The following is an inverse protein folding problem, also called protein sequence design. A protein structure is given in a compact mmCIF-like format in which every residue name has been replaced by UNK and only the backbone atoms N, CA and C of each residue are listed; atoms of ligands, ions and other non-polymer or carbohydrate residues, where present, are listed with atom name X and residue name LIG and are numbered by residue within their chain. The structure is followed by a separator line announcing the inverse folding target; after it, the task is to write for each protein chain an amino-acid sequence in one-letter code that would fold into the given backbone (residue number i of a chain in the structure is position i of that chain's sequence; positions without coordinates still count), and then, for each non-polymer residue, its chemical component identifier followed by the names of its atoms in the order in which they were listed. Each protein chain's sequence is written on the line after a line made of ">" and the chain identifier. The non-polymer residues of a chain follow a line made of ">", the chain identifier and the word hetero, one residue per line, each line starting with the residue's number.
data_IF_884860265632
#
_entry.id   IF_884860265632
#
_cell.length_a   1.000
_cell.length_b   1.000
_cell.length_c   1.000
_cell.angle_alpha   90.00
_cell.angle_beta   90.00
_cell.angle_gamma   90.00
#
_symmetry.space_group_name_H-M   'P 1'
#
loop_
_entity.id
_entity.type
_entity.pdbx_description
1 polymer ?
#
# COMPACT_ATOMS: atom_id res chain seq x y z
N UNK A 1 12.24 1.37 -11.62
CA UNK A 1 11.90 3.00 -11.76
C UNK A 1 10.47 3.21 -10.87
N UNK A 2 9.29 2.62 -10.96
CA UNK A 2 8.22 2.48 -9.89
C UNK A 2 8.77 3.28 -8.41
N UNK A 3 9.28 2.45 -8.07
CA UNK A 3 9.78 1.98 -6.84
C UNK A 3 10.67 3.19 -6.07
N UNK A 4 11.51 3.85 -7.19
CA UNK A 4 12.21 4.91 -7.15
C UNK A 4 11.49 6.01 -6.85
N UNK A 5 10.73 6.26 -8.06
CA UNK A 5 9.51 7.45 -7.77
C UNK A 5 8.64 7.53 -6.61
N UNK A 6 8.35 6.30 -6.16
CA UNK A 6 7.34 6.34 -4.84
C UNK A 6 8.54 6.58 -3.65
N UNK A 7 8.95 6.01 -3.41
CA UNK A 7 10.56 6.80 -2.58
C UNK A 7 10.93 7.78 -2.08
N UNK A 8 10.87 8.65 -3.51
CA UNK A 8 11.46 10.21 -3.66
C UNK A 8 10.30 10.57 -3.40
N UNK A 9 8.93 10.74 -3.51
CA UNK A 9 7.40 11.42 -3.63
C UNK A 9 7.50 11.46 -1.63
N UNK A 10 7.84 9.83 -1.17
CA UNK A 10 7.24 9.74 0.10
C UNK A 10 8.20 10.78 1.01
N UNK A 11 9.75 10.81 0.74
CA UNK A 11 10.62 11.32 1.13
C UNK A 11 10.64 12.89 1.17
N UNK A 12 9.88 13.75 -0.46
CA UNK A 12 9.46 14.75 0.02
C UNK A 12 8.12 15.09 0.46
N UNK A 13 7.24 14.44 0.71
CA UNK A 13 6.27 14.01 1.31
C UNK A 13 6.06 14.31 2.94
N UNK A 14 7.35 13.41 3.70
CA UNK A 14 7.77 13.66 5.00
C UNK A 14 8.62 14.71 5.21
N UNK A 15 8.89 15.21 4.44
CA UNK A 15 9.95 16.69 4.70
C UNK A 15 8.99 17.91 4.74
N UNK A 16 8.41 18.04 3.46
CA UNK A 16 6.72 18.93 3.88
C UNK A 16 6.43 18.89 4.92
N UNK A 17 5.69 17.78 5.58
CA UNK A 17 4.05 18.01 6.88
C UNK A 17 5.15 18.75 7.51
N UNK A 18 6.74 18.60 8.38
CA UNK A 18 7.11 19.16 9.21
C UNK A 18 7.56 20.57 9.21
N UNK A 19 7.64 21.09 7.83
CA UNK A 19 7.44 22.33 7.38
C UNK A 19 6.24 22.93 7.83
N UNK A 20 5.45 22.63 7.34
CA UNK A 20 3.83 23.21 7.50
C UNK A 20 3.26 23.17 8.47
N UNK A 21 4.17 22.43 8.79
CA UNK A 21 3.61 22.36 10.76
C UNK A 21 4.35 23.61 11.44
N UNK A 22 5.30 23.23 11.00
CA UNK A 22 6.55 24.87 11.41
C UNK A 22 5.52 25.93 11.49
N UNK A 23 5.45 26.57 10.19
CA UNK A 23 4.51 27.70 9.32
C UNK A 23 3.42 27.71 10.52
N UNK A 24 2.59 26.94 10.43
CA UNK A 24 1.37 27.36 11.59
C UNK A 24 1.82 27.45 12.67
N UNK A 25 2.50 27.11 13.36
CA UNK A 25 3.18 27.53 14.39
C UNK A 25 3.96 28.11 14.94
N UNK A 26 4.53 29.17 14.02
CA UNK A 26 5.67 29.85 14.20
C UNK A 26 4.62 31.13 14.13
N UNK A 27 3.11 31.51 14.48
CA UNK A 27 2.53 32.21 14.99
C UNK A 27 1.93 32.37 16.35
N UNK A 28 2.39 30.79 16.80
CA UNK A 28 1.48 30.81 18.21
C UNK A 28 1.29 28.92 18.44
N UNK A 29 1.79 28.49 19.82
CA UNK A 29 1.74 27.39 19.91
C UNK A 29 0.33 27.34 20.28
N UNK A 30 -0.89 27.79 19.82
CA UNK A 30 -2.62 27.90 20.68
C UNK A 30 -3.00 26.63 19.81
N UNK A 31 -4.44 26.19 20.69
CA UNK A 31 -5.15 25.20 20.41
C UNK A 31 -5.87 25.29 18.83
N UNK A 32 -6.07 26.68 18.65
CA UNK A 32 -6.82 26.75 17.25
C UNK A 32 -5.45 26.77 16.25
N UNK A 33 -3.95 26.98 16.17
CA UNK A 33 -3.14 26.19 15.40
C UNK A 33 -3.36 24.89 15.08
N UNK A 34 -3.28 24.39 16.07
CA UNK A 34 -3.15 22.32 16.25
C UNK A 34 -4.87 22.41 15.14
N UNK A 35 -5.83 22.61 15.86
CA UNK A 35 -7.08 22.44 15.13
C UNK A 35 -6.75 22.75 13.37
N UNK A 36 -6.53 23.64 13.19
CA UNK A 36 -5.98 23.69 11.69
C UNK A 36 -5.35 22.32 10.80
N UNK A 37 -3.65 22.04 11.47
CA UNK A 37 -3.31 21.42 11.28
C UNK A 37 -4.26 19.41 11.25
N UNK A 38 -5.25 19.60 12.37
CA UNK A 38 -5.33 18.28 12.39
C UNK A 38 -6.85 18.55 11.17
N UNK A 39 -7.40 19.43 10.70
CA UNK A 39 -8.27 19.56 9.97
C UNK A 39 -7.53 19.54 8.77
N UNK A 40 -6.48 20.48 8.39
CA UNK A 40 -5.72 19.76 7.23
C UNK A 40 -5.45 18.61 6.57
N UNK A 41 -4.97 18.03 7.69
CA UNK A 41 -4.14 16.66 7.57
C UNK A 41 -5.31 15.52 7.36
N UNK A 42 -6.81 15.76 7.73
CA UNK A 42 -7.57 15.21 7.61
C UNK A 42 -7.97 15.53 6.23
N UNK A 43 -8.07 16.30 6.05
CA UNK A 43 -8.71 17.18 4.14
C UNK A 43 -7.45 16.38 3.39
N UNK A 44 -6.39 16.24 3.80
CA UNK A 44 -5.55 15.25 2.82
C UNK A 44 -5.92 14.17 2.91
N UNK A 45 -5.95 13.36 3.75
CA UNK A 45 -6.12 11.77 4.04
C UNK A 45 -7.52 11.61 3.21
N UNK A 46 -8.69 12.47 3.08
CA UNK A 46 -10.07 12.29 2.69
C UNK A 46 -9.90 12.18 1.58
N UNK A 47 -8.88 13.22 0.64
CA UNK A 47 -8.73 13.66 -0.70
C UNK A 47 -7.89 12.27 -1.22
N UNK A 48 -6.60 12.06 -0.64
CA UNK A 48 -6.17 10.82 -1.05
C UNK A 48 -7.26 9.47 -1.05
N UNK A 49 -7.94 8.72 0.03
CA UNK A 49 -9.27 8.49 0.10
C UNK A 49 -10.53 8.38 -0.87
N UNK A 50 -10.75 9.49 -1.56
CA UNK A 50 -11.27 9.56 -2.65
C UNK A 50 -10.62 9.41 -4.06
N UNK A 51 -9.25 10.32 -4.26
CA UNK A 51 -8.65 9.50 -5.22
C UNK A 51 -7.96 7.80 -5.52
N UNK A 52 -7.77 7.37 -4.37
CA UNK A 52 -8.18 6.22 -3.92
C UNK A 52 -9.48 5.21 -4.72
N UNK A 53 -10.47 5.89 -4.26
CA UNK A 53 -11.85 5.22 -4.30
C UNK A 53 -11.97 5.29 -5.85
N UNK A 54 -12.15 6.40 -6.55
CA UNK A 54 -11.98 6.41 -8.00
C UNK A 54 -10.69 5.66 -8.87
N UNK A 55 -9.70 5.68 -8.34
CA UNK A 55 -8.68 5.30 -9.13
C UNK A 55 -8.33 3.24 -8.98
N UNK A 56 -8.39 3.08 -7.90
CA UNK A 56 -8.71 2.16 -7.37
C UNK A 56 -9.47 0.70 -8.48
N UNK A 57 -8.37 0.09 -8.78
CA UNK A 57 -8.51 -1.47 -9.60
C UNK A 57 -8.28 -2.41 -8.70
N UNK A 58 -9.72 -3.74 -8.54
CA UNK A 58 -9.14 -4.56 -7.44
C UNK A 58 -8.76 -5.70 -8.49
N UNK A 59 -8.12 -5.29 -9.65
CA UNK A 59 -7.44 -6.61 -10.44
C UNK A 59 -5.73 -6.88 -9.79
N UNK A 60 -5.93 -8.28 -9.70
CA UNK A 60 -4.99 -8.98 -9.44
C UNK A 60 -3.64 -8.57 -10.31
N UNK A 61 -2.55 -7.68 -9.99
CA UNK A 61 -1.51 -7.10 -10.28
C UNK A 61 -0.72 -7.99 -11.11
N UNK A 62 -0.41 -8.18 -12.05
CA UNK A 62 0.33 -9.45 -12.70
C UNK A 62 1.82 -9.74 -11.94
N UNK A 63 2.32 -8.75 -11.11
CA UNK A 63 3.65 -8.82 -10.48
C UNK A 63 3.37 -10.08 -9.77
N UNK A 64 2.61 -10.02 -8.94
CA UNK A 64 1.67 -10.77 -7.63
C UNK A 64 1.34 -12.02 -7.75
N UNK A 65 0.80 -12.67 -9.17
CA UNK A 65 0.63 -14.16 -9.21
C UNK A 65 2.49 -14.15 -9.60
N UNK A 66 2.27 -15.03 -7.88
CA UNK A 66 3.75 -15.87 -8.02
C UNK A 66 3.34 -17.14 -8.85
N UNK A 67 4.57 -17.34 -9.47
CA UNK A 67 4.22 -18.66 -10.00
C UNK A 67 3.82 -20.10 -9.46
N UNK A 68 3.03 -20.46 -8.21
CA UNK A 68 3.35 -21.47 -7.43
C UNK A 68 1.52 -21.90 -7.80
N UNK A 69 1.04 -21.86 -8.58
CA UNK A 69 -0.44 -22.39 -9.62
C UNK A 69 -0.25 -23.50 -10.23
N UNK A 70 1.10 -23.70 -10.36
CA UNK A 70 2.00 -25.47 -11.15
C UNK A 70 2.16 -26.03 -10.39
N UNK A 71 2.69 -26.11 -9.35
CA UNK A 71 3.66 -27.19 -7.66
C UNK A 71 2.15 -27.84 -7.63
N UNK A 72 1.11 -27.53 -7.22
CA UNK A 72 0.01 -28.32 -6.27
C UNK A 72 -0.72 -29.56 -7.04
N UNK A 73 -0.57 -29.42 -8.70
CA UNK A 73 -1.49 -30.10 -9.24
C UNK A 73 -0.58 -31.84 -9.47
N UNK A 74 1.03 -31.39 -9.82
CA UNK A 74 1.87 -32.53 -10.08
C UNK A 74 2.38 -32.90 -9.03
N UNK A 75 2.62 -32.63 -7.69
CA UNK A 75 2.73 -33.24 -6.53
C UNK A 75 1.30 -34.11 -5.95
N UNK A 76 0.25 -33.99 -5.89
CA UNK A 76 -1.05 -34.84 -5.69
C UNK A 76 -0.79 -36.22 -6.81
N UNK A 77 -0.80 -36.02 -7.89
CA UNK A 77 -1.02 -36.81 -8.89
C UNK A 77 -0.01 -37.95 -9.01
N UNK A 78 1.12 -37.41 -8.12
CA UNK A 78 2.69 -38.04 -8.52
C UNK A 78 2.04 -39.21 -7.07
N UNK A 79 1.67 -38.58 -6.25
CA UNK A 79 1.60 -39.62 -4.62
C UNK A 79 0.18 -40.07 -5.25
N UNK A 80 -0.32 -40.12 -5.75
CA UNK A 80 -1.43 -40.51 -5.89
C UNK A 80 -1.57 -42.04 -6.93
N UNK A 81 -0.57 -41.85 -7.80
CA UNK A 81 -0.08 -43.13 -8.72
C UNK A 81 0.95 -43.77 -7.59
N UNK A 82 1.71 -43.45 -7.02
CA UNK A 82 2.69 -44.12 -6.26
C UNK A 82 1.65 -44.91 -5.12
N UNK A 83 0.54 -44.78 -4.32
CA UNK A 83 -0.09 -45.76 -3.78
C UNK A 83 -1.27 -46.30 -4.59
N UNK A 84 -1.33 -46.33 -5.82
CA UNK A 84 -2.29 -47.14 -6.18
C UNK A 84 -1.54 -48.43 -6.96
N UNK A 85 -0.04 -48.35 -7.47
CA UNK A 85 1.14 -49.57 -7.83
C UNK A 85 1.07 -50.20 -6.41
N UNK A 86 1.18 -50.14 -5.72
CA UNK A 86 1.12 -50.70 -3.97
C UNK A 86 -0.25 -51.92 -3.85
N UNK A 87 -1.30 -51.08 -4.08
CA UNK A 87 -2.88 -52.35 -3.76
C UNK A 87 -3.55 -53.19 -5.13
N UNK A 88 -2.37 -53.25 -5.77
CA UNK A 88 -2.49 -54.09 -6.75
C UNK A 88 -1.99 -55.64 -6.74
#
# INVERSE_FOLDING_TARGET
>A
TLHGITNGIANISGFLAPIFVGIITEKGQTIDNWRIIFLTTSAVLATSGFVYHFFCTAELQPWGIDRTDDKTTNVDMSEMDLITDDTS
#
